data_IF_627422914774
#
_entry.id   IF_627422914774
#
_cell.length_a   1.000
_cell.length_b   1.000
_cell.length_c   1.000
_cell.angle_alpha   90.00
_cell.angle_beta   90.00
_cell.angle_gamma   90.00
#
_symmetry.space_group_name_H-M   'P 1'
#
loop_
_entity.id
_entity.type
_entity.pdbx_description
1 polymer ?
#
# COMPACT_ATOMS: atom_id res chain seq x y z
N UNK A 1 11.45 -5.18 -17.18
CA UNK A 1 10.41 -4.48 -17.34
C UNK A 1 9.40 -5.61 -16.92
N UNK A 2 9.61 -6.01 -15.24
CA UNK A 2 9.01 -7.49 -14.66
C UNK A 2 7.85 -6.60 -13.86
N UNK A 3 7.43 -5.96 -13.38
CA UNK A 3 6.56 -5.01 -12.62
C UNK A 3 5.09 -5.15 -13.40
N UNK A 4 5.11 -4.67 -14.67
CA UNK A 4 4.50 -4.50 -15.78
C UNK A 4 3.50 -5.77 -16.09
N UNK A 5 4.47 -7.00 -16.04
CA UNK A 5 3.74 -7.98 -16.22
C UNK A 5 3.04 -8.74 -15.47
N UNK A 6 2.94 -8.22 -14.42
CA UNK A 6 2.36 -8.69 -12.68
C UNK A 6 1.05 -8.55 -12.77
N UNK A 7 -0.05 -9.08 -12.46
CA UNK A 7 -1.40 -8.71 -12.16
C UNK A 7 -1.43 -7.60 -11.24
N UNK A 8 -2.22 -6.69 -10.93
CA UNK A 8 -2.45 -5.40 -10.16
C UNK A 8 -1.78 -5.64 -9.14
N UNK A 9 -2.74 -6.37 -8.38
CA UNK A 9 -2.02 -6.74 -6.59
C UNK A 9 -0.46 -7.40 -6.80
N UNK A 10 0.04 -7.90 -7.51
CA UNK A 10 1.34 -7.85 -7.53
C UNK A 10 2.47 -7.14 -7.73
N UNK A 11 2.11 -6.28 -8.94
CA UNK A 11 2.57 -5.09 -9.34
C UNK A 11 3.02 -4.40 -7.80
N UNK A 12 1.92 -4.10 -7.01
CA UNK A 12 1.56 -3.21 -5.71
C UNK A 12 2.60 -3.98 -4.61
N UNK A 13 3.01 -5.40 -4.79
CA UNK A 13 3.45 -6.17 -3.61
C UNK A 13 4.88 -6.35 -4.40
N UNK A 14 5.12 -6.17 -5.46
CA UNK A 14 6.54 -6.25 -5.91
C UNK A 14 7.13 -4.35 -5.51
N UNK A 15 6.62 -3.22 -5.70
CA UNK A 15 6.99 -2.25 -5.73
C UNK A 15 7.03 -1.82 -4.73
N UNK A 16 5.90 -2.45 -3.44
CA UNK A 16 6.14 -2.07 -1.56
C UNK A 16 7.44 -2.86 -1.62
N UNK A 17 7.73 -4.42 -2.39
CA UNK A 17 9.22 -4.57 -1.77
C UNK A 17 10.73 -4.20 -2.43
N UNK A 18 10.36 -3.76 -3.53
CA UNK A 18 11.58 -2.89 -4.32
C UNK A 18 12.05 -1.61 -3.74
N UNK A 19 10.66 -0.89 -3.48
CA UNK A 19 11.33 0.69 -3.37
C UNK A 19 10.98 0.79 -1.43
N UNK A 20 10.25 0.15 -0.80
CA UNK A 20 10.16 0.75 0.96
C UNK A 20 11.12 -0.34 1.50
N UNK A 21 11.50 -1.59 0.51
CA UNK A 21 12.15 -2.83 1.61
C UNK A 21 11.51 -3.55 2.44
N UNK A 22 9.77 -3.12 2.32
CA UNK A 22 9.12 -4.50 3.10
C UNK A 22 9.89 -5.68 2.70
N UNK A 23 9.57 -6.57 3.82
CA UNK A 23 9.09 -8.25 3.68
C UNK A 23 8.13 -9.25 3.20
N UNK A 24 7.96 -9.76 2.77
CA UNK A 24 6.60 -10.29 2.32
C UNK A 24 5.80 -10.56 3.47
N UNK A 25 6.77 -10.84 4.68
CA UNK A 25 5.43 -11.26 6.14
C UNK A 25 4.79 -9.29 6.14
N UNK A 26 5.27 -8.58 6.23
CA UNK A 26 4.86 -6.75 6.34
C UNK A 26 3.68 -6.55 5.48
N UNK A 27 4.03 -7.35 4.25
CA UNK A 27 2.78 -7.16 3.15
C UNK A 27 1.20 -7.99 3.79
N UNK A 28 1.85 -9.07 4.66
CA UNK A 28 0.00 -9.38 4.85
C UNK A 28 0.86 -10.55 5.78
N UNK A 29 -0.05 -10.73 7.24
CA UNK A 29 0.31 -11.75 8.19
C UNK A 29 0.31 -12.94 8.17
N UNK A 30 0.82 -13.97 8.29
CA UNK A 30 1.19 -15.01 7.78
C UNK A 30 -0.38 -16.30 7.97
N UNK A 31 -1.46 -15.55 8.37
CA UNK A 31 -3.10 -16.06 8.45
C UNK A 31 -3.12 -15.61 7.56
N UNK A 32 -3.26 -14.72 6.51
CA UNK A 32 -4.02 -13.60 5.51
C UNK A 32 -4.97 -13.06 6.20
N UNK A 33 -5.08 -12.46 7.23
CA UNK A 33 -5.95 -12.08 8.14
C UNK A 33 -5.99 -10.48 8.44
N UNK A 34 -4.53 -10.28 8.26
CA UNK A 34 -4.45 -8.22 7.94
C UNK A 34 -3.15 -7.97 7.33
N UNK A 35 -2.85 -6.84 7.05
CA UNK A 35 -2.03 -6.58 5.59
C UNK A 35 -1.78 -5.06 5.67
N UNK A 36 -0.95 -4.56 4.67
CA UNK A 36 -0.99 -3.21 4.52
C UNK A 36 -2.47 -2.65 4.14
N UNK A 37 -2.92 -1.46 4.90
CA UNK A 37 -4.19 -0.73 4.69
C UNK A 37 -3.55 0.78 3.82
N UNK A 38 -4.69 0.74 3.28
CA UNK A 38 -4.62 2.81 2.91
C UNK A 38 -4.48 3.26 4.26
N UNK A 39 -5.02 3.35 5.52
CA UNK A 39 -4.64 3.97 6.22
C UNK A 39 -3.37 3.94 6.62
N UNK A 40 -2.31 2.60 6.31
CA UNK A 40 -0.96 3.13 6.99
C UNK A 40 0.06 3.75 6.38
N UNK A 41 -0.25 4.55 4.89
CA UNK A 41 0.16 5.70 4.31
C UNK A 41 -0.07 6.91 5.20
N UNK A 42 0.42 7.48 5.35
CA UNK A 42 0.43 9.28 6.60
C UNK A 42 -0.27 10.26 5.86
N UNK A 43 0.26 10.27 4.47
CA UNK A 43 -0.24 11.39 3.84
C UNK A 43 -1.28 11.21 2.96
N UNK A 44 -1.85 9.79 2.91
CA UNK A 44 -3.30 9.19 1.87
C UNK A 44 -4.42 10.02 2.87
N UNK A 45 -5.33 10.30 1.40
CA UNK A 45 -6.68 11.47 1.62
C UNK A 45 -7.18 11.07 0.77
N UNK A 46 -8.81 10.22 1.26
CA UNK A 46 -9.79 9.96 0.66
C UNK A 46 -10.45 11.05 0.25
N UNK A 47 -10.88 11.50 -1.12
CA UNK A 47 -12.00 12.69 -0.91
C UNK A 47 -13.04 12.47 -2.11
N UNK A 48 -14.15 13.26 -2.00
CA UNK A 48 -14.97 12.74 -3.02
C UNK A 48 -14.45 12.33 -4.81
N UNK A 49 -13.73 13.20 -4.55
CA UNK A 49 -12.48 13.12 -6.37
C UNK A 49 -11.93 11.84 -6.18
N UNK A 50 -11.29 11.48 -5.06
CA UNK A 50 -10.55 10.20 -5.24
C UNK A 50 -9.61 9.93 -4.44
N UNK A 51 -8.52 9.31 -5.00
CA UNK A 51 -7.46 9.12 -3.45
C UNK A 51 -6.28 9.86 -4.04
N UNK A 52 -5.64 10.94 -3.23
CA UNK A 52 -4.55 11.65 -2.84
C UNK A 52 -3.80 11.76 -2.02
N UNK A 53 -2.24 11.75 -2.50
CA UNK A 53 -1.47 11.98 -1.37
C UNK A 53 -0.51 13.12 -1.50
N UNK A 54 -0.64 13.90 -0.30
CA UNK A 54 -0.40 14.75 0.11
C UNK A 54 0.89 15.53 -0.01
N UNK A 55 1.67 14.24 0.36
CA UNK A 55 3.10 14.40 0.32
C UNK A 55 3.96 13.35 -0.46
N UNK A 56 5.52 13.65 -0.91
CA UNK A 56 6.40 12.62 -1.38
C UNK A 56 7.30 13.01 -1.13
N UNK A 57 8.29 11.77 -0.75
CA UNK A 57 7.67 10.27 -0.42
C UNK A 57 6.59 10.07 0.45
N UNK A 58 5.86 9.00 0.33
CA UNK A 58 4.38 9.06 1.43
C UNK A 58 5.53 8.30 2.47
N UNK A 59 4.89 8.55 3.62
CA UNK A 59 5.83 7.68 5.05
C UNK A 59 4.29 6.47 5.07
N UNK A 60 4.84 5.18 5.34
CA UNK A 60 4.14 4.05 5.47
C UNK A 60 4.63 3.58 6.54
N UNK A 61 3.71 3.60 7.31
CA UNK A 61 3.32 3.22 8.76
C UNK A 61 3.72 1.54 8.88
N UNK A 62 4.04 0.81 9.08
CA UNK A 62 4.03 -0.47 9.49
C UNK A 62 3.83 -0.60 10.78
N UNK A 63 2.37 -1.43 10.76
CA UNK A 63 1.85 -1.75 12.41
C UNK A 63 2.71 -2.93 13.61
N UNK A 64 2.60 -2.89 14.15
CA UNK A 64 3.50 -3.93 14.61
C UNK A 64 2.97 -5.53 14.88
N UNK A 65 1.77 -5.61 14.24
CA UNK A 65 1.32 -6.88 13.89
C UNK A 65 2.48 -7.25 12.64
N UNK A 66 2.52 -6.60 11.53
CA UNK A 66 3.33 -7.08 10.19
C UNK A 66 4.45 -6.97 10.72
N UNK A 67 4.91 -6.29 11.71
CA UNK A 67 6.50 -6.25 11.74
C UNK A 67 7.19 -7.68 12.15
N UNK A 68 7.95 -8.64 12.00
CA UNK A 68 8.66 -9.39 12.26
C UNK A 68 8.86 -9.33 13.86
N UNK A 69 9.47 -8.12 14.54
CA UNK A 69 10.18 -8.23 15.66
C UNK A 69 9.43 -7.38 16.59
N UNK A 70 7.43 -7.67 16.18
CA UNK A 70 6.71 -6.95 16.92
C UNK A 70 6.84 -5.23 17.02
N UNK A 71 7.78 -4.57 16.75
CA UNK A 71 8.05 -2.99 16.77
C UNK A 71 7.70 -2.41 15.49
N UNK A 72 6.82 -1.38 15.84
CA UNK A 72 6.17 0.03 14.93
C UNK A 72 7.47 0.48 14.26
N UNK A 73 7.36 0.28 13.13
CA UNK A 73 8.59 1.22 12.31
C UNK A 73 7.86 2.35 11.11
N UNK A 74 8.35 2.91 10.34
CA UNK A 74 7.76 3.39 9.51
C UNK A 74 9.11 3.45 8.05
N UNK A 75 8.74 3.45 6.70
CA UNK A 75 9.72 3.59 6.07
C UNK A 75 8.73 4.38 4.84
N UNK A 76 9.47 4.46 3.51
CA UNK A 76 8.66 5.84 2.63
C UNK A 76 8.71 4.56 1.30
N UNK A 77 7.51 5.37 0.97
CA UNK A 77 7.02 4.84 -0.55
C UNK A 77 7.48 5.77 -1.75
N UNK A 78 8.64 6.21 -3.05
CA UNK A 78 8.54 6.49 -3.75
C UNK A 78 7.35 7.05 -4.49
N UNK A 79 7.29 8.47 -5.13
CA UNK A 79 6.27 8.43 -5.88
C UNK A 79 6.23 7.27 -7.53
N UNK A 80 6.80 6.42 -8.12
CA UNK A 80 6.67 5.55 -8.48
C UNK A 80 5.69 3.89 -7.72
N UNK A 81 6.00 4.03 -6.97
CA UNK A 81 5.38 3.00 -5.68
C UNK A 81 3.83 3.44 -5.26
N UNK A 82 3.68 4.53 -5.76
CA UNK A 82 2.17 5.53 -5.06
C UNK A 82 1.71 5.21 -6.26
N UNK A 83 2.36 5.56 -7.69
CA UNK A 83 1.27 5.55 -8.84
C UNK A 83 0.67 4.54 -8.93
N UNK A 84 1.45 2.80 -8.62
CA UNK A 84 1.31 1.61 -8.92
C UNK A 84 -0.58 1.53 -8.02
N UNK A 85 0.06 2.36 -6.66
CA UNK A 85 -1.10 1.58 -5.42
C UNK A 85 -2.44 2.28 -6.04
N UNK A 86 -2.62 4.12 -6.50
CA UNK A 86 -3.30 5.01 -7.19
C UNK A 86 -4.35 3.72 -8.46
N UNK A 87 -3.27 3.44 -9.02
CA UNK A 87 -3.72 2.73 -10.08
C UNK A 87 -4.80 1.50 -9.93
N UNK A 88 -4.16 0.83 -8.54
CA UNK A 88 -5.03 -0.79 -8.82
C UNK A 88 -6.65 -0.24 -7.45
N UNK A 89 -6.21 0.98 -6.82
CA UNK A 89 -7.10 1.82 -5.94
C UNK A 89 -8.30 2.32 -6.74
N UNK A 90 -7.94 2.63 -7.78
CA UNK A 90 -8.69 3.23 -9.07
C UNK A 90 -9.44 2.56 -9.33
N UNK A 91 -9.14 1.56 -10.37
CA UNK A 91 -9.87 0.61 -10.65
C UNK A 91 -10.48 -0.23 -9.61
N UNK A 92 -10.66 -0.48 -8.48
CA UNK A 92 -11.58 -0.96 -7.57
C UNK A 92 -12.60 -0.07 -7.04
N UNK A 93 -11.94 1.32 -7.21
CA UNK A 93 -13.38 2.25 -7.23
C UNK A 93 -14.30 2.54 -8.47
N UNK A 94 -13.72 1.95 -9.74
CA UNK A 94 -14.45 2.21 -10.90
C UNK A 94 -15.36 0.54 -10.92
N UNK A 95 -15.34 -0.35 -10.23
CA UNK A 95 -16.05 -1.75 -10.29
C UNK A 95 -17.39 -1.40 -8.85
N UNK A 96 -16.69 -0.55 -8.30
CA UNK A 96 -18.14 -0.15 -7.54
C UNK A 96 -17.26 0.05 -5.72
N UNK A 97 -16.15 -0.12 -5.35
CA UNK A 97 -15.73 -0.24 -4.72
C UNK A 97 -16.05 0.94 -3.51
N UNK A 98 -16.40 1.10 -2.73
CA UNK A 98 -15.99 2.51 -1.76
C UNK A 98 -14.74 2.39 -0.59
N UNK A 99 -13.96 3.08 -1.23
CA UNK A 99 -12.39 2.95 -0.70
C UNK A 99 -13.00 3.48 0.72
N UNK A 100 -12.19 3.00 1.51
CA UNK A 100 -11.82 3.91 3.27
C UNK A 100 -10.36 3.54 3.89
N UNK A 101 -9.83 4.23 4.81
CA UNK A 101 -8.72 3.97 5.44
C UNK A 101 -8.45 2.30 5.86
N UNK A 102 -9.53 1.22 6.01
CA UNK A 102 -9.59 0.43 6.09
C UNK A 102 -8.99 -0.72 5.04
N UNK A 103 -9.46 -0.07 3.91
CA UNK A 103 -9.35 -0.60 2.69
C UNK A 103 -7.71 -1.75 2.29
N UNK A 104 -7.76 -2.41 2.05
CA UNK A 104 -6.61 -3.19 1.84
C UNK A 104 -5.47 -3.31 0.85
N UNK A 105 -5.01 -3.56 0.47
CA UNK A 105 -4.21 -3.03 -0.46
C UNK A 105 -3.64 -4.67 -1.28
#
# INVERSE_FOLDING_TARGET
MIVRMAPPRGRISIALMAFSGLRPKSLGNYLGTDGVKLGDFAEAEISDSGLEFAKMPTMLIVRRGLSKVKNQYFTFVPEQGITYVKEYLEERVKLGEKLSRDSPL
#
